data_IF_422314287465
#
_entry.id   IF_422314287465
#
_cell.length_a   1.000
_cell.length_b   1.000
_cell.length_c   1.000
_cell.angle_alpha   90.00
_cell.angle_beta   90.00
_cell.angle_gamma   90.00
#
_symmetry.space_group_name_H-M   'P 1'
#
loop_
_entity.id
_entity.type
_entity.pdbx_description
1 polymer ?
#
# COMPACT_ATOMS: atom_id res chain seq x y z
N UNK A 1 3.40 -17.85 -14.03
CA UNK A 1 4.12 -16.93 -13.54
C UNK A 1 5.04 -17.16 -12.32
N UNK A 2 5.93 -17.24 -12.33
CA UNK A 2 6.94 -17.51 -11.23
C UNK A 2 6.60 -16.23 -9.98
N UNK A 3 6.14 -16.40 -9.23
CA UNK A 3 6.04 -16.05 -8.08
C UNK A 3 7.66 -15.23 -7.84
N UNK A 4 7.43 -13.71 -7.29
CA UNK A 4 8.47 -13.19 -6.80
C UNK A 4 8.86 -14.20 -5.68
N UNK A 5 9.87 -15.12 -5.47
CA UNK A 5 10.36 -15.39 -3.69
C UNK A 5 11.32 -14.84 -3.10
N UNK A 6 10.42 -14.04 -1.74
CA UNK A 6 10.56 -13.87 -0.81
C UNK A 6 12.35 -14.19 -0.11
N UNK A 7 12.51 -15.25 -0.28
CA UNK A 7 13.97 -16.13 0.30
C UNK A 7 15.13 -15.73 -0.69
N UNK A 8 14.99 -15.38 -1.60
CA UNK A 8 16.32 -14.78 -2.76
C UNK A 8 16.93 -13.39 -1.79
N UNK A 9 15.67 -12.55 -1.81
CA UNK A 9 16.50 -11.51 -1.43
C UNK A 9 17.03 -11.28 -0.04
N UNK A 10 18.19 -11.28 0.02
CA UNK A 10 19.07 -11.02 1.35
C UNK A 10 19.54 -9.34 1.26
N UNK A 11 19.79 -9.23 3.22
CA UNK A 11 20.36 -7.68 3.59
C UNK A 11 21.59 -7.38 2.81
N UNK A 12 22.58 -8.34 2.76
CA UNK A 12 23.39 -8.16 1.60
C UNK A 12 23.59 -7.70 0.19
N UNK A 13 22.84 -8.42 -0.65
CA UNK A 13 22.38 -8.12 -1.88
C UNK A 13 22.40 -6.45 -2.15
N UNK A 14 21.00 -6.06 -0.78
CA UNK A 14 20.60 -4.72 -0.96
C UNK A 14 21.71 -4.08 -0.63
N UNK A 15 22.65 -4.18 0.20
CA UNK A 15 24.23 -3.74 0.82
C UNK A 15 24.70 -3.34 -0.50
N UNK A 16 25.14 -4.36 -1.23
CA UNK A 16 26.49 -4.54 -2.57
C UNK A 16 25.62 -3.65 -3.84
N UNK A 17 23.99 -3.54 -3.97
CA UNK A 17 23.49 -2.96 -4.83
C UNK A 17 23.88 -1.79 -4.45
N UNK A 18 23.37 -1.04 -3.31
CA UNK A 18 23.75 0.70 -2.92
C UNK A 18 25.04 0.84 -3.11
N UNK A 19 26.28 -0.07 -3.27
CA UNK A 19 27.86 -0.33 -3.54
C UNK A 19 28.19 0.01 -4.96
N UNK A 20 27.04 -0.64 -6.09
CA UNK A 20 27.17 -0.61 -6.60
C UNK A 20 26.67 1.08 -7.65
N UNK A 21 25.53 1.75 -6.78
CA UNK A 21 25.56 2.99 -6.88
C UNK A 21 26.23 3.89 -7.13
N UNK A 22 27.54 3.86 -5.99
CA UNK A 22 28.07 4.52 -5.76
C UNK A 22 28.50 4.70 -4.35
N UNK A 23 27.72 4.52 -3.81
CA UNK A 23 28.49 4.38 -2.00
C UNK A 23 29.07 3.58 -1.82
N UNK A 24 29.84 4.64 -1.15
CA UNK A 24 31.84 3.41 -0.42
C UNK A 24 31.11 2.21 0.51
N UNK A 25 30.18 2.84 1.42
CA UNK A 25 29.36 1.45 1.93
C UNK A 25 28.04 1.89 2.50
N UNK A 26 27.96 1.03 3.30
CA UNK A 26 26.27 1.38 3.74
C UNK A 26 26.19 1.32 5.33
N UNK A 27 26.21 2.44 5.75
CA UNK A 27 25.84 2.39 7.48
C UNK A 27 24.32 2.21 7.88
N UNK A 28 23.81 2.56 7.14
CA UNK A 28 22.13 2.51 7.55
C UNK A 28 21.27 2.16 6.84
N UNK A 29 20.53 1.01 6.37
CA UNK A 29 19.47 1.00 5.30
C UNK A 29 18.60 1.71 6.33
N UNK A 30 17.19 2.33 5.42
CA UNK A 30 16.10 3.02 6.16
C UNK A 30 15.20 2.67 5.33
N UNK A 31 13.99 2.32 5.53
CA UNK A 31 12.78 2.24 5.04
C UNK A 31 11.58 2.98 5.47
N UNK A 32 10.81 3.50 4.72
CA UNK A 32 9.21 3.98 5.30
C UNK A 32 8.56 2.66 5.50
N UNK A 33 8.01 3.04 6.59
CA UNK A 33 6.85 1.73 6.94
C UNK A 33 5.00 2.16 6.62
N UNK A 34 4.01 1.75 6.75
CA UNK A 34 3.13 1.62 6.45
C UNK A 34 2.25 3.29 6.81
N UNK A 35 2.79 3.83 7.58
CA UNK A 35 2.18 5.65 8.07
C UNK A 35 2.48 6.54 7.68
N UNK A 36 4.22 6.54 7.05
CA UNK A 36 5.01 7.30 6.14
C UNK A 36 6.56 7.46 7.13
N UNK A 37 5.80 6.31 8.44
CA UNK A 37 7.37 6.89 9.90
C UNK A 37 8.67 6.36 9.07
N UNK A 38 9.92 6.35 9.39
CA UNK A 38 11.01 5.41 9.04
C UNK A 38 11.67 4.79 9.75
N UNK A 39 12.47 3.68 9.16
CA UNK A 39 12.68 2.55 10.84
C UNK A 39 13.99 2.44 10.09
N UNK A 40 14.65 2.27 10.52
CA UNK A 40 16.23 1.23 10.11
C UNK A 40 15.36 -0.45 10.33
N UNK A 41 16.45 -0.70 8.88
CA UNK A 41 16.15 -2.20 8.18
C UNK A 41 17.93 -2.63 8.38
N UNK A 42 17.64 -3.48 9.56
CA UNK A 42 18.98 -4.74 10.14
C UNK A 42 18.85 -5.85 9.92
N UNK A 43 19.28 -6.45 8.87
CA UNK A 43 19.75 -8.20 8.98
C UNK A 43 18.36 -8.32 7.52
N UNK A 44 18.78 -9.53 7.64
CA UNK A 44 17.29 -10.34 6.58
C UNK A 44 16.02 -10.47 7.26
N UNK A 45 16.28 -10.34 8.93
CA UNK A 45 15.01 -10.26 9.21
C UNK A 45 14.24 -8.85 9.02
N UNK A 46 14.68 -7.89 8.66
CA UNK A 46 14.44 -6.65 8.75
C UNK A 46 13.45 -7.26 7.01
N UNK A 47 14.19 -7.59 6.48
CA UNK A 47 13.74 -7.49 5.48
C UNK A 47 12.02 -8.16 4.78
N UNK A 48 12.83 -9.77 5.46
CA UNK A 48 11.15 -10.38 5.92
C UNK A 48 10.15 -9.45 6.69
N UNK A 49 10.23 -8.60 7.85
CA UNK A 49 9.63 -7.80 8.16
C UNK A 49 8.90 -7.03 7.18
N UNK A 50 9.46 -6.04 6.59
CA UNK A 50 9.18 -4.87 5.25
C UNK A 50 8.20 -5.82 4.54
N UNK A 51 8.89 -7.00 4.19
CA UNK A 51 7.91 -7.58 2.98
C UNK A 51 6.77 -8.32 3.35
N UNK A 52 6.39 -8.58 5.06
CA UNK A 52 5.09 -8.99 5.48
C UNK A 52 4.29 -7.75 5.71
N UNK A 53 4.65 -6.57 5.70
CA UNK A 53 3.94 -4.99 5.52
C UNK A 53 3.57 -4.79 4.05
N UNK A 54 3.98 -5.89 2.81
CA UNK A 54 3.71 -5.14 1.91
C UNK A 54 2.74 -5.92 1.39
N UNK A 55 1.14 -5.09 1.05
CA UNK A 55 0.32 -5.46 0.49
C UNK A 55 0.08 -4.75 -0.85
N UNK A 56 -1.55 -5.33 -1.70
CA UNK A 56 -1.65 -4.30 -2.62
C UNK A 56 -1.81 -2.83 -2.80
N UNK A 57 -2.42 -2.53 -1.40
CA UNK A 57 -2.72 -0.87 -1.03
C UNK A 57 -0.93 -0.49 -0.44
N UNK A 58 -0.13 -1.35 -0.13
CA UNK A 58 1.25 -0.81 0.45
C UNK A 58 2.26 -1.45 -0.61
N UNK A 59 2.08 -1.05 -1.66
CA UNK A 59 2.88 -1.49 -2.90
C UNK A 59 4.07 -1.07 -3.15
N UNK A 60 4.59 0.13 -2.59
CA UNK A 60 5.67 1.21 -3.22
C UNK A 60 6.53 1.34 -1.88
N UNK A 61 7.75 0.53 -1.71
CA UNK A 61 8.78 0.46 -1.14
C UNK A 61 10.09 1.52 -0.88
N UNK A 62 9.87 2.86 -0.29
CA UNK A 62 10.97 3.55 -0.07
C UNK A 62 12.33 2.97 0.45
N UNK A 63 13.20 3.31 -0.12
CA UNK A 63 14.37 3.12 0.42
C UNK A 63 15.36 3.97 0.47
N UNK A 64 16.27 4.29 1.43
CA UNK A 64 17.51 5.28 1.61
C UNK A 64 18.21 4.97 2.26
N UNK A 65 19.45 5.21 2.42
CA UNK A 65 20.88 5.00 2.61
C UNK A 65 21.54 5.74 3.27
N UNK A 66 22.30 5.72 4.65
CA UNK A 66 23.08 6.49 4.98
C UNK A 66 24.86 6.06 5.19
N UNK A 67 25.43 6.84 4.22
CA UNK A 67 26.97 6.50 3.85
C UNK A 67 27.62 6.53 5.00
N UNK A 68 28.87 4.84 4.59
CA UNK A 68 29.37 4.18 6.33
C UNK A 68 30.05 5.83 6.53
N UNK A 69 30.50 7.37 6.08
CA UNK A 69 31.18 8.06 6.62
C UNK A 69 30.36 9.10 7.17
N UNK A 70 29.09 8.84 7.06
CA UNK A 70 28.17 10.00 7.45
C UNK A 70 27.49 9.92 9.17
N UNK A 71 27.05 10.41 9.57
CA UNK A 71 26.38 10.06 11.14
C UNK A 71 25.34 9.25 10.76
N UNK A 72 25.01 8.16 11.43
CA UNK A 72 24.06 7.30 11.83
C UNK A 72 22.88 8.49 12.38
N UNK A 73 21.58 7.86 11.71
CA UNK A 73 20.62 8.05 12.54
C UNK A 73 19.45 7.71 13.41
N UNK A 74 19.81 7.84 14.86
CA UNK A 74 18.89 7.39 16.00
C UNK A 74 17.25 6.56 15.36
N UNK A 75 16.74 5.40 15.22
CA UNK A 75 15.58 4.97 14.58
C UNK A 75 15.36 3.71 15.14
N UNK A 76 14.39 3.44 15.37
CA UNK A 76 13.34 2.39 15.74
C UNK A 76 13.94 1.30 14.67
N UNK A 77 13.70 0.12 14.92
CA UNK A 77 13.95 -1.22 14.25
C UNK A 77 13.22 -1.49 13.65
N UNK A 78 12.46 -1.82 12.39
CA UNK A 78 11.26 -2.20 11.18
C UNK A 78 10.97 -3.31 12.12
N UNK A 79 11.72 -4.12 12.70
CA UNK A 79 11.21 -5.43 13.41
C UNK A 79 10.35 -5.07 14.57
N UNK A 80 10.66 -3.78 15.15
CA UNK A 80 9.66 -3.06 16.44
C UNK A 80 8.55 -2.20 16.12
N UNK A 81 8.02 -2.34 14.43
CA UNK A 81 6.64 -1.39 14.24
C UNK A 81 5.94 -1.89 14.96
N UNK A 82 4.94 -1.13 15.73
CA UNK A 82 4.06 -1.00 16.39
C UNK A 82 2.53 -0.38 15.52
N UNK A 83 2.88 0.02 14.01
CA UNK A 83 1.72 0.46 13.43
C UNK A 83 0.70 -0.80 12.58
N UNK A 84 -0.46 -0.24 13.46
CA UNK A 84 -1.82 -1.03 12.84
C UNK A 84 -1.94 -0.01 10.97
N UNK A 85 -2.13 -1.01 10.57
CA UNK A 85 -2.76 -0.97 8.90
C UNK A 85 -4.21 -0.14 9.13
N UNK A 86 -4.30 0.66 9.19
CA UNK A 86 -6.38 1.11 8.75
C UNK A 86 -5.70 2.20 6.89
N UNK A 87 -5.99 0.84 5.98
CA UNK A 87 -6.08 1.28 4.77
C UNK A 87 -7.46 2.48 4.85
N UNK A 88 -6.97 3.98 5.26
CA UNK A 88 -8.39 4.89 4.62
C UNK A 88 -9.17 4.49 2.99
N UNK A 89 -10.39 3.71 3.06
CA UNK A 89 -10.73 3.43 2.47
C UNK A 89 -11.64 5.33 2.02
N UNK A 90 -10.73 6.00 1.47
CA UNK A 90 -11.78 7.21 0.49
C UNK A 90 -12.34 6.91 0.08
N UNK A 91 -14.10 6.30 0.78
CA UNK A 91 -15.07 6.51 0.21
C UNK A 91 -15.33 7.90 -0.42
N UNK A 92 -15.37 7.79 -1.99
CA UNK A 92 -15.42 8.78 -2.34
C UNK A 92 -17.08 8.94 -2.34
N UNK A 93 -17.76 9.65 -1.78
CA UNK A 93 -19.29 9.92 -1.95
C UNK A 93 -19.54 10.92 -2.90
N UNK A 94 -20.18 10.20 -4.15
CA UNK A 94 -20.82 10.66 -4.72
C UNK A 94 -21.94 11.16 -4.48
N UNK A 95 -22.35 11.85 -4.40
CA UNK A 95 -22.92 12.81 -3.59
C UNK A 95 -24.07 13.40 -5.04
N UNK A 96 -25.14 12.70 -5.03
CA UNK A 96 -26.56 13.31 -5.54
C UNK A 96 -27.52 12.72 -5.40
N UNK A 97 -27.78 13.07 -4.35
CA UNK A 97 -29.18 12.84 -3.44
C UNK A 97 -30.14 13.74 -4.43
N UNK A 98 -30.96 13.32 -5.05
CA UNK A 98 -32.42 13.66 -5.49
C UNK A 98 -33.31 12.63 -4.83
N UNK A 99 -33.73 13.65 -3.68
CA UNK A 99 -34.44 13.01 -3.25
C UNK A 99 -36.45 13.99 -3.45
N UNK A 100 -36.64 13.41 -3.93
CA UNK A 100 -38.38 13.89 -4.58
C UNK A 100 -38.89 13.21 -3.69
N UNK A 101 -39.89 13.58 -2.42
CA UNK A 101 -40.41 12.31 -1.50
C UNK A 101 -41.59 11.67 -2.12
N UNK A 102 -42.09 10.19 -1.96
CA UNK A 102 -43.00 9.77 -1.63
C UNK A 102 -44.67 10.76 -0.99
N UNK A 103 -45.38 10.95 -1.83
CA UNK A 103 -46.98 10.85 -0.96
C UNK A 103 -47.92 10.28 -1.93
N UNK A 104 -48.37 9.16 -1.89
CA UNK A 104 -49.80 8.90 -1.59
C UNK A 104 -50.51 8.51 -3.01
N UNK A 105 -51.24 7.11 -3.29
CA UNK A 105 -51.96 7.23 -3.63
C UNK A 105 -52.51 6.49 -5.03
N UNK A 106 -52.66 5.74 -5.87
CA UNK A 106 -53.89 4.92 -5.93
C UNK A 106 -53.56 3.46 -6.86
N UNK A 107 -54.10 2.50 -6.26
CA UNK A 107 -53.99 1.40 -7.02
C UNK A 107 -55.70 1.63 -7.87
N UNK A 108 -55.54 1.73 -9.00
CA UNK A 108 -55.92 0.64 -10.76
C UNK A 108 -55.51 -0.32 -11.58
N UNK A 109 -55.74 -1.39 -11.32
CA UNK A 109 -55.56 -1.94 -12.38
C UNK A 109 -55.70 -1.65 -14.10
N UNK A 110 -54.70 -2.19 -14.93
CA UNK A 110 -55.04 -2.63 -15.94
C UNK A 110 -54.42 -3.23 -17.17
N UNK A 111 -53.73 -4.37 -17.40
CA UNK A 111 -52.76 -4.44 -18.16
C UNK A 111 -53.24 -4.08 -19.94
N UNK A 112 -53.33 -3.40 -20.42
CA UNK A 112 -53.73 -3.55 -21.85
C UNK A 112 -52.74 -3.70 -23.17
N UNK A 113 -52.28 -4.75 -23.10
CA UNK A 113 -51.84 -5.24 -24.52
C UNK A 113 -52.06 -4.61 -25.78
N UNK A 114 -51.05 -4.01 -26.36
CA UNK A 114 -51.42 -3.38 -27.96
C UNK A 114 -49.98 -3.30 -28.74
N UNK A 115 -50.15 -4.53 -28.85
CA UNK A 115 -48.91 -5.02 -30.26
C UNK A 115 -49.61 -4.55 -31.65
N UNK A 116 -49.37 -3.91 -32.35
CA UNK A 116 -49.45 -3.57 -33.75
C UNK A 116 -47.62 -3.08 -34.33
N UNK A 117 -46.91 -3.93 -34.67
CA UNK A 117 -45.95 -3.51 -35.89
C UNK A 117 -46.24 -2.57 -36.79
N UNK A 118 -45.97 -1.48 -37.95
CA UNK A 118 -45.78 -1.10 -38.79
C UNK A 118 -45.01 -0.17 -39.22
N UNK A 119 -44.37 -0.87 -40.35
CA UNK A 119 -43.55 -0.47 -41.17
C UNK A 119 -43.44 1.42 -41.55
#
# INVERSE_FOLDING_TARGET
>A
MEGYDSDLLCFLDLVDQFKNLGFIGVQQLVVTGPSGKYYEMKFDTGIRTLLYLVSDDFCVINLFVVDEFELGIDMTNIVHHSESYSIDVEAGTDCDSANEALNSSSNDSSDDDFDVEEL
#
